data_IF_822574371089
#
_entry.id   IF_822574371089
#
_cell.length_a   1.000
_cell.length_b   1.000
_cell.length_c   1.000
_cell.angle_alpha   90.00
_cell.angle_beta   90.00
_cell.angle_gamma   90.00
#
_symmetry.space_group_name_H-M   'P 1'
#
loop_
_entity.id
_entity.type
_entity.pdbx_description
1 polymer ?
#
# COMPACT_ATOMS: atom_id res chain seq x y z
N UNK A 1 -51.36 -32.12 16.52
CA UNK A 1 -51.63 -33.78 15.40
C UNK A 1 -51.50 -34.60 16.51
N UNK A 2 -52.29 -36.00 15.46
CA UNK A 2 -52.01 -37.22 16.56
C UNK A 2 -50.60 -37.80 16.23
N UNK A 3 -50.41 -38.53 17.26
CA UNK A 3 -49.33 -39.39 17.58
C UNK A 3 -49.75 -40.75 16.57
N UNK A 4 -48.25 -41.68 16.74
CA UNK A 4 -48.75 -43.38 16.19
C UNK A 4 -49.47 -43.45 17.44
N UNK A 5 -49.17 -43.19 18.87
CA UNK A 5 -49.43 -43.80 20.18
C UNK A 5 -51.36 -43.33 20.33
N UNK A 6 -51.26 -41.62 19.49
CA UNK A 6 -53.10 -41.78 19.55
C UNK A 6 -54.00 -42.61 18.60
N UNK A 7 -52.81 -42.88 17.77
CA UNK A 7 -53.96 -44.05 16.71
C UNK A 7 -54.14 -45.19 17.20
N UNK A 8 -53.38 -45.30 18.23
CA UNK A 8 -53.44 -46.85 18.44
C UNK A 8 -54.26 -46.99 20.03
N UNK A 9 -54.38 -46.47 20.37
CA UNK A 9 -54.82 -45.63 21.59
C UNK A 9 -56.35 -45.60 20.99
N UNK A 10 -57.10 -45.81 19.99
CA UNK A 10 -58.18 -44.85 19.47
C UNK A 10 -59.35 -46.02 19.15
N UNK A 11 -60.33 -45.37 20.29
CA UNK A 11 -61.83 -46.39 20.27
C UNK A 11 -63.16 -45.74 19.82
N UNK A 12 -63.46 -46.57 18.88
CA UNK A 12 -64.83 -46.21 18.54
C UNK A 12 -66.25 -47.21 19.06
N UNK A 13 -67.14 -46.51 19.33
CA UNK A 13 -67.97 -46.81 19.80
C UNK A 13 -68.88 -47.80 18.62
N UNK A 14 -69.62 -48.88 19.27
CA UNK A 14 -69.98 -49.74 18.46
C UNK A 14 -71.84 -49.44 18.04
N UNK A 15 -72.01 -49.38 16.53
CA UNK A 15 -73.63 -49.37 16.57
C UNK A 15 -74.39 -50.49 15.51
N UNK A 16 -75.53 -50.60 15.52
CA UNK A 16 -76.23 -51.22 14.90
C UNK A 16 -75.69 -51.45 13.24
N UNK A 17 -75.11 -51.60 12.19
CA UNK A 17 -74.57 -51.61 11.19
C UNK A 17 -73.34 -51.23 10.96
N UNK A 18 -72.67 -51.30 11.97
CA UNK A 18 -71.04 -50.47 11.47
C UNK A 18 -70.30 -51.23 10.81
N UNK A 19 -69.13 -50.30 10.98
CA UNK A 19 -67.88 -51.46 10.08
C UNK A 19 -67.17 -52.36 10.62
N UNK A 20 -66.62 -53.65 10.38
CA UNK A 20 -66.25 -54.27 10.84
C UNK A 20 -65.07 -54.17 11.99
N UNK A 21 -64.70 -55.06 13.32
CA UNK A 21 -63.68 -54.34 13.89
C UNK A 21 -62.30 -54.81 13.93
N UNK A 22 -62.18 -55.93 13.34
CA UNK A 22 -60.79 -56.47 13.04
C UNK A 22 -60.67 -56.03 11.62
N UNK A 23 -61.10 -55.80 10.62
CA UNK A 23 -60.76 -54.71 9.85
C UNK A 23 -60.46 -53.44 10.06
N UNK A 24 -60.83 -52.62 10.88
CA UNK A 24 -60.80 -51.25 11.57
C UNK A 24 -59.15 -51.30 12.02
N UNK A 25 -59.49 -52.31 12.90
CA UNK A 25 -57.53 -52.98 13.86
C UNK A 25 -57.16 -52.65 12.76
N UNK A 26 -56.97 -53.63 11.82
CA UNK A 26 -56.02 -54.43 10.98
C UNK A 26 -55.33 -53.08 10.39
N UNK A 27 -56.35 -51.68 9.57
CA UNK A 27 -56.15 -50.79 9.30
C UNK A 27 -55.52 -49.44 9.74
N UNK A 28 -55.67 -49.48 11.83
CA UNK A 28 -55.32 -48.72 12.43
C UNK A 28 -53.89 -49.36 12.83
N UNK A 29 -54.17 -50.73 12.36
CA UNK A 29 -52.19 -50.70 13.00
C UNK A 29 -51.08 -50.64 11.46
N UNK A 30 -51.39 -51.21 10.59
CA UNK A 30 -51.05 -50.52 9.29
C UNK A 30 -50.56 -49.13 9.13
N UNK A 31 -51.34 -48.54 10.00
CA UNK A 31 -51.80 -46.75 9.94
C UNK A 31 -50.73 -46.42 10.52
N UNK A 32 -50.65 -46.71 11.84
CA UNK A 32 -49.75 -46.29 12.96
C UNK A 32 -48.18 -46.47 12.65
N UNK A 33 -47.86 -47.88 12.01
CA UNK A 33 -46.84 -48.07 11.57
C UNK A 33 -46.14 -47.47 10.10
N UNK A 34 -46.87 -46.71 9.43
CA UNK A 34 -46.82 -45.77 8.31
C UNK A 34 -46.68 -44.23 8.91
N UNK A 35 -47.10 -43.87 9.89
CA UNK A 35 -47.14 -42.85 10.66
C UNK A 35 -45.89 -42.70 11.61
N UNK A 36 -45.72 -43.46 12.08
CA UNK A 36 -44.12 -43.53 12.90
C UNK A 36 -42.80 -43.36 11.78
N UNK A 37 -43.19 -44.38 10.86
CA UNK A 37 -41.84 -43.85 9.21
C UNK A 37 -42.31 -43.14 9.15
N UNK A 38 -42.93 -42.40 8.97
CA UNK A 38 -43.36 -41.15 8.08
C UNK A 38 -43.22 -39.69 9.27
N UNK A 39 -42.94 -40.05 10.62
CA UNK A 39 -42.77 -38.97 11.33
C UNK A 39 -41.26 -39.09 11.87
N UNK A 40 -40.28 -40.29 11.54
CA UNK A 40 -39.32 -40.37 11.76
C UNK A 40 -38.69 -39.69 10.34
N UNK A 41 -38.70 -39.86 9.44
CA UNK A 41 -38.17 -39.28 8.23
C UNK A 41 -38.31 -37.86 8.16
N UNK A 42 -39.63 -37.20 8.89
CA UNK A 42 -39.92 -36.17 8.78
C UNK A 42 -38.94 -35.30 9.98
N UNK A 43 -39.07 -35.70 11.19
CA UNK A 43 -37.59 -34.86 12.35
C UNK A 43 -36.28 -35.29 11.28
N UNK A 44 -35.96 -36.58 10.67
CA UNK A 44 -34.69 -36.79 9.92
C UNK A 44 -34.17 -35.52 9.26
N UNK A 45 -35.97 -35.05 8.27
CA UNK A 45 -35.67 -34.21 7.20
C UNK A 45 -35.39 -32.85 8.06
N UNK A 46 -35.93 -32.49 8.84
CA UNK A 46 -36.19 -31.12 9.72
C UNK A 46 -34.60 -30.90 10.62
N UNK A 47 -34.02 -32.25 10.92
CA UNK A 47 -32.58 -32.21 11.51
C UNK A 47 -31.59 -31.87 10.37
N UNK A 48 -31.64 -32.42 9.53
CA UNK A 48 -31.30 -32.39 8.56
C UNK A 48 -30.90 -30.58 7.21
N UNK A 49 -32.20 -29.90 7.36
CA UNK A 49 -32.85 -28.71 7.08
C UNK A 49 -31.53 -28.01 8.20
N UNK A 50 -31.61 -27.88 8.90
CA UNK A 50 -30.85 -27.00 10.52
C UNK A 50 -29.64 -27.75 9.76
N UNK A 51 -28.87 -28.81 10.15
CA UNK A 51 -27.56 -28.65 9.72
C UNK A 51 -27.11 -28.11 8.34
N UNK A 52 -27.58 -27.72 7.42
CA UNK A 52 -27.76 -27.23 6.57
C UNK A 52 -27.93 -25.49 6.37
N UNK A 53 -28.40 -25.25 7.05
CA UNK A 53 -29.18 -23.69 7.07
C UNK A 53 -28.11 -23.38 8.25
N UNK A 54 -27.28 -23.92 8.93
CA UNK A 54 -26.11 -23.54 9.51
C UNK A 54 -25.10 -23.47 8.87
N UNK A 55 -24.92 -24.50 8.21
CA UNK A 55 -23.54 -24.34 7.18
C UNK A 55 -23.46 -23.29 5.82
N UNK A 56 -24.79 -23.30 5.47
CA UNK A 56 -24.72 -21.86 4.38
C UNK A 56 -24.92 -20.41 5.02
N UNK A 57 -25.22 -20.57 6.35
CA UNK A 57 -25.16 -18.99 7.04
C UNK A 57 -23.53 -18.67 7.49
N UNK A 58 -22.93 -20.11 7.47
CA UNK A 58 -21.26 -20.24 7.97
C UNK A 58 -20.32 -19.74 6.85
N UNK A 59 -21.13 -20.18 5.31
CA UNK A 59 -20.82 -19.91 4.35
C UNK A 59 -20.68 -18.70 3.68
N UNK A 60 -22.16 -17.89 4.24
CA UNK A 60 -22.21 -17.05 3.93
C UNK A 60 -21.57 -15.49 4.24
N UNK A 61 -21.26 -15.92 6.13
CA UNK A 61 -20.88 -14.91 6.61
C UNK A 61 -19.41 -14.96 6.41
N UNK A 62 -18.77 -16.30 6.13
CA UNK A 62 -16.89 -16.09 5.95
C UNK A 62 -16.79 -15.33 4.29
N UNK A 63 -17.44 -15.77 3.69
CA UNK A 63 -17.18 -15.03 2.08
C UNK A 63 -18.05 -13.65 2.15
N UNK A 64 -18.67 -13.45 2.90
CA UNK A 64 -18.78 -11.70 3.47
C UNK A 64 -17.47 -11.13 4.02
N UNK A 65 -17.09 -11.87 4.69
CA UNK A 65 -15.39 -11.94 5.74
C UNK A 65 -14.25 -11.41 4.38
N UNK A 66 -14.41 -12.10 3.56
CA UNK A 66 -13.45 -12.18 2.80
C UNK A 66 -13.70 -11.22 1.43
N UNK A 67 -14.69 -10.89 1.24
CA UNK A 67 -14.84 -10.13 0.13
C UNK A 67 -14.50 -8.65 1.01
N UNK A 68 -14.88 -8.31 1.93
CA UNK A 68 -14.54 -7.13 3.29
C UNK A 68 -12.72 -6.78 3.13
N UNK A 69 -12.40 -8.42 3.57
CA UNK A 69 -10.65 -8.56 3.61
C UNK A 69 -10.40 -7.83 1.91
N UNK A 70 -10.33 -8.30 1.14
CA UNK A 70 -10.13 -8.23 -0.12
C UNK A 70 -10.23 -6.77 -0.84
N UNK A 71 -11.47 -6.32 -0.11
CA UNK A 71 -11.50 -5.01 -0.78
C UNK A 71 -10.32 -3.55 0.56
N UNK A 72 -10.25 -4.09 1.49
CA UNK A 72 -9.39 -3.34 2.35
C UNK A 72 -7.93 -3.67 1.68
N UNK A 73 -7.86 -4.80 1.17
CA UNK A 73 -6.07 -5.25 0.83
C UNK A 73 -5.98 -4.60 -0.69
N UNK A 74 -7.18 -4.36 -1.53
CA UNK A 74 -6.85 -3.22 -2.89
C UNK A 74 -7.02 -2.21 -2.25
N UNK A 75 -7.40 -1.31 -1.35
CA UNK A 75 -7.42 0.13 -0.90
C UNK A 75 -6.17 0.05 -0.31
N UNK A 76 -5.45 -0.79 0.36
CA UNK A 76 -4.14 -0.92 0.98
C UNK A 76 -3.17 -1.10 0.11
N UNK A 77 -3.18 -1.71 -1.11
CA UNK A 77 -2.22 -1.61 -2.21
C UNK A 77 -2.39 -0.62 -3.09
N UNK A 78 -3.86 0.08 -3.28
CA UNK A 78 -3.64 1.31 -3.89
C UNK A 78 -3.09 2.64 -3.12
N UNK A 79 -3.21 2.68 -1.60
CA UNK A 79 -2.85 3.71 -0.75
C UNK A 79 -1.03 3.74 -0.87
N UNK A 80 -0.56 2.28 -0.88
CA UNK A 80 0.94 2.06 -1.18
C UNK A 80 1.10 2.72 -2.07
N UNK A 81 0.45 2.10 -3.37
CA UNK A 81 1.37 2.82 -4.33
C UNK A 81 1.48 4.32 -4.88
N UNK A 82 0.25 5.03 -4.34
CA UNK A 82 0.16 5.89 -4.39
C UNK A 82 1.33 6.86 -3.45
N UNK A 83 1.36 6.44 -2.28
CA UNK A 83 2.61 6.79 -1.64
C UNK A 83 3.99 6.88 -1.76
N UNK A 84 4.08 5.49 -2.48
CA UNK A 84 5.76 5.26 -3.60
C UNK A 84 5.81 6.62 -4.54
N UNK A 85 4.64 6.48 -5.24
CA UNK A 85 4.74 7.82 -6.34
C UNK A 85 4.92 8.99 -5.91
N UNK A 86 4.72 9.36 -4.58
CA UNK A 86 4.31 10.98 -3.93
C UNK A 86 6.03 11.34 -3.86
N UNK A 87 6.45 9.92 -2.92
CA UNK A 87 8.17 9.77 -2.06
C UNK A 87 8.76 10.10 -2.98
N UNK A 88 8.46 9.57 -4.33
CA UNK A 88 9.32 9.35 -5.60
C UNK A 88 9.75 10.59 -6.26
N UNK A 89 8.29 11.29 -6.62
CA UNK A 89 8.43 12.70 -6.73
C UNK A 89 8.83 13.56 -6.00
N UNK A 90 8.85 13.75 -4.68
CA UNK A 90 9.23 14.35 -3.89
C UNK A 90 11.26 13.89 -3.88
N UNK A 91 11.28 12.70 -3.72
CA UNK A 91 13.39 12.18 -4.07
C UNK A 91 13.54 12.84 -5.80
N UNK A 92 13.10 12.91 -6.26
CA UNK A 92 13.04 13.36 -7.53
C UNK A 92 13.28 15.35 -7.92
N UNK A 93 12.09 15.70 -7.26
CA UNK A 93 12.36 17.11 -7.01
C UNK A 93 13.23 17.36 -5.95
N UNK A 94 13.78 17.34 -5.17
CA UNK A 94 14.73 17.47 -4.07
C UNK A 94 16.16 17.14 -4.78
N UNK A 95 16.43 15.98 -5.54
CA UNK A 95 17.31 15.74 -6.44
C UNK A 95 17.71 16.74 -7.48
N UNK A 96 16.43 17.43 -8.05
CA UNK A 96 17.00 18.26 -9.01
C UNK A 96 17.29 19.93 -8.56
N UNK A 97 16.62 19.97 -7.50
CA UNK A 97 16.40 21.27 -6.87
C UNK A 97 18.09 21.46 -6.25
N UNK A 98 18.52 20.56 -5.59
CA UNK A 98 20.09 20.12 -5.35
C UNK A 98 21.34 20.28 -6.58
N UNK A 99 20.69 19.90 -7.17
CA UNK A 99 21.48 20.16 -8.76
C UNK A 99 21.73 21.24 -9.40
N UNK A 100 20.51 22.23 -9.52
CA UNK A 100 20.58 23.12 -10.05
C UNK A 100 21.18 24.60 -8.90
N UNK A 101 21.20 23.98 -7.44
CA UNK A 101 21.64 24.66 -6.30
C UNK A 101 23.22 24.37 -6.72
N UNK A 102 23.81 23.36 -7.12
CA UNK A 102 25.59 23.31 -7.36
C UNK A 102 25.97 23.82 -7.94
N UNK A 103 25.24 23.50 -9.11
CA UNK A 103 25.52 24.17 -10.80
C UNK A 103 25.35 25.58 -10.76
N UNK A 104 24.58 26.43 -9.92
CA UNK A 104 24.55 28.08 -9.81
C UNK A 104 25.71 28.37 -8.74
N UNK A 105 26.26 27.61 -7.70
CA UNK A 105 26.97 27.87 -6.66
C UNK A 105 28.57 27.46 -7.58
N UNK A 106 28.87 26.30 -8.57
CA UNK A 106 30.07 26.43 -9.19
C UNK A 106 29.67 27.48 -10.32
N UNK A 107 28.91 27.91 -10.76
CA UNK A 107 29.40 29.49 -11.89
C UNK A 107 29.67 30.09 -10.99
N UNK A 108 29.37 30.79 -10.17
CA UNK A 108 29.64 31.78 -8.89
C UNK A 108 31.37 31.49 -8.80
N UNK A 109 31.65 30.41 -8.27
CA UNK A 109 33.16 29.69 -8.21
C UNK A 109 33.87 30.45 -9.06
N UNK A 110 33.58 29.74 -10.16
CA UNK A 110 33.71 30.16 -11.64
C UNK A 110 34.42 31.51 -11.96
N UNK A 111 33.04 32.32 -11.87
CA UNK A 111 33.49 33.68 -12.30
C UNK A 111 34.46 34.67 -10.72
N UNK A 112 34.34 34.31 -10.07
CA UNK A 112 35.26 34.54 -8.52
C UNK A 112 36.63 34.33 -8.93
N UNK A 113 37.07 33.04 -9.27
CA UNK A 113 38.11 32.67 -9.62
C UNK A 113 38.95 33.10 -10.96
N UNK A 114 37.86 33.33 -12.08
CA UNK A 114 38.71 34.02 -12.94
C UNK A 114 38.71 35.79 -12.92
N UNK A 115 37.56 36.28 -12.04
CA UNK A 115 37.90 37.67 -11.69
C UNK A 115 39.25 37.99 -10.96
N UNK A 116 39.76 36.70 -9.72
CA UNK A 116 41.05 36.35 -9.10
C UNK A 116 41.96 36.76 -9.73
N UNK A 117 41.60 35.55 -11.02
CA UNK A 117 42.78 35.64 -12.10
C UNK A 117 43.55 36.92 -12.47
N UNK A 118 42.46 37.58 -13.14
CA UNK A 118 42.82 38.71 -13.78
C UNK A 118 42.98 39.69 -12.71
N UNK A 119 42.89 39.65 -12.04
CA UNK A 119 43.17 40.64 -10.93
C UNK A 119 44.65 40.55 -10.51
N UNK A 120 45.06 39.10 -10.37
CA UNK A 120 46.22 38.74 -9.83
C UNK A 120 47.64 38.85 -11.20
N UNK A 121 47.11 39.03 -12.80
CA UNK A 121 47.81 39.22 -13.75
C UNK A 121 47.86 40.65 -13.69
N UNK A 122 47.05 41.01 -13.73
CA UNK A 122 47.43 42.86 -13.42
C UNK A 122 47.98 43.38 -12.47
N UNK A 123 48.28 42.54 -11.60
CA UNK A 123 49.35 43.23 -9.93
C UNK A 123 50.82 42.52 -10.58
N UNK A 124 51.10 41.44 -11.44
CA UNK A 124 52.42 41.05 -12.13
C UNK A 124 52.38 42.02 -12.64
N UNK A 125 51.95 42.05 -14.19
CA UNK A 125 52.37 43.28 -15.02
C UNK A 125 52.80 44.88 -14.72
N UNK A 126 51.76 44.72 -13.33
CA UNK A 126 52.08 46.10 -12.26
C UNK A 126 53.67 46.31 -11.72
N UNK A 127 54.18 45.41 -11.23
CA UNK A 127 54.88 44.30 -10.43
C UNK A 127 56.05 44.53 -11.30
N UNK A 128 56.05 44.06 -12.27
CA UNK A 128 57.35 44.08 -13.59
C UNK A 128 57.65 45.27 -14.15
N UNK A 129 56.30 46.32 -14.43
CA UNK A 129 56.47 47.26 -15.01
C UNK A 129 57.38 48.11 -13.98
N UNK A 130 57.21 48.23 -12.31
CA UNK A 130 57.85 48.75 -11.53
C UNK A 130 59.05 48.06 -11.17
N UNK A 131 59.69 46.74 -11.48
CA UNK A 131 61.09 46.14 -11.56
C UNK A 131 61.74 47.02 -12.58
N UNK A 132 61.10 46.99 -13.77
CA UNK A 132 62.21 47.38 -14.94
C UNK A 132 62.05 49.02 -14.69
N UNK A 133 61.15 49.88 -14.57
CA UNK A 133 61.52 51.59 -14.29
C UNK A 133 62.66 51.46 -12.95
N UNK A 134 62.61 50.59 -11.91
CA UNK A 134 63.75 50.50 -11.10
C UNK A 134 65.16 50.75 -11.44
N UNK A 135 64.95 49.01 -12.14
CA UNK A 135 66.09 48.92 -12.85
C UNK A 135 67.02 50.30 -13.74
N UNK A 136 65.87 50.97 -14.53
CA UNK A 136 66.18 51.74 -15.22
C UNK A 136 67.24 53.07 -14.84
N UNK A 137 66.67 53.44 -14.15
CA UNK A 137 66.67 54.31 -12.54
C UNK A 137 67.89 54.27 -11.68
N UNK A 138 68.11 53.20 -11.66
CA UNK A 138 69.57 52.62 -10.90
C UNK A 138 70.64 52.61 -12.22
N UNK A 139 70.16 52.00 -13.41
CA UNK A 139 71.40 51.91 -14.39
C UNK A 139 71.73 53.73 -15.12
N UNK A 140 70.36 54.51 -14.81
CA UNK A 140 71.29 56.06 -15.27
C UNK A 140 72.05 56.62 -13.87
N UNK A 141 71.80 56.44 -12.82
CA UNK A 141 72.13 56.96 -11.59
C UNK A 141 73.88 56.26 -11.96
N UNK A 142 74.04 55.27 -12.47
CA UNK A 142 75.56 54.37 -12.76
C UNK A 142 76.11 54.79 -13.91
N UNK A 143 75.52 55.23 -14.92
CA UNK A 143 76.21 55.90 -16.04
C UNK A 143 75.97 57.72 -15.07
N UNK A 144 75.79 58.15 -14.61
CA UNK A 144 75.76 59.57 -14.08
C UNK A 144 77.27 59.52 -13.37
N UNK A 145 77.73 58.55 -12.62
CA UNK A 145 78.87 58.40 -11.85
C UNK A 145 79.86 58.18 -12.36
N UNK A 146 79.96 57.07 -13.33
CA UNK A 146 80.84 57.09 -14.62
C UNK A 146 81.27 58.07 -15.29
N UNK A 147 79.92 59.26 -15.86
CA UNK A 147 80.66 60.41 -16.26
C UNK A 147 81.36 61.31 -15.50
N UNK A 148 81.10 61.40 -14.46
CA UNK A 148 81.65 62.20 -13.29
C UNK A 148 82.98 61.70 -12.58
N UNK A 149 83.46 60.27 -12.82
CA UNK A 149 84.98 59.85 -12.80
C UNK A 149 86.00 60.25 -13.89
N UNK A 150 85.13 60.35 -15.54
CA UNK A 150 86.45 60.26 -16.28
C UNK A 150 86.12 62.19 -16.53
N UNK A 151 85.33 62.75 -16.16
CA UNK A 151 85.67 64.25 -15.96
C UNK A 151 86.90 64.69 -14.96
N UNK A 152 87.02 63.53 -14.14
CA UNK A 152 88.25 64.13 -12.82
C UNK A 152 89.64 63.91 -13.90
#
# INVERSE_FOLDING_TARGET
>A
MLTPEDIDKQQFSKQFKGYAVEEVDDFLEELTNDYEVLMLANKKQEDKIKELEIKLNSVSTNTNVLQETLLIAKQTADEMKKRAEEEASIIVGEAKKMLEDRAGNIDQIIEEKQNTLNFLKNEIETYKAKAERMLIEQLEILKKIEEQQQNQ
#
